data_IF_077450387207
#
_entry.id   IF_077450387207
#
_cell.length_a   1.000
_cell.length_b   1.000
_cell.length_c   1.000
_cell.angle_alpha   90.00
_cell.angle_beta   90.00
_cell.angle_gamma   90.00
#
_symmetry.space_group_name_H-M   'P 1'
#
loop_
_entity.id
_entity.type
_entity.pdbx_description
1 polymer ?
#
# COMPACT_ATOMS: atom_id res chain seq x y z
N UNK A 1 -12.24 23.74 -25.73
CA UNK A 1 -13.26 23.02 -26.10
C UNK A 1 -13.48 21.89 -24.95
N UNK A 2 -13.85 21.76 -24.35
CA UNK A 2 -14.22 20.46 -23.21
C UNK A 2 -14.99 19.94 -23.62
N UNK A 3 -15.06 18.45 -24.35
CA UNK A 3 -15.85 17.80 -25.12
C UNK A 3 -16.37 17.33 -23.54
N UNK A 4 -18.32 17.38 -23.94
CA UNK A 4 -18.46 16.66 -22.84
C UNK A 4 -18.33 14.92 -22.95
N UNK A 5 -17.70 14.48 -21.83
CA UNK A 5 -16.91 12.93 -21.52
C UNK A 5 -15.97 12.76 -21.27
N UNK A 6 -14.76 13.86 -21.28
CA UNK A 6 -13.25 13.67 -21.22
C UNK A 6 -13.09 13.46 -19.51
N UNK A 7 -12.96 12.17 -19.70
CA UNK A 7 -12.20 11.68 -18.14
C UNK A 7 -10.77 12.16 -17.90
N UNK A 8 -10.56 13.06 -16.96
CA UNK A 8 -9.23 13.32 -16.65
C UNK A 8 -8.80 12.39 -15.68
N UNK A 9 -7.73 11.64 -15.46
CA UNK A 9 -6.54 11.09 -14.79
C UNK A 9 -5.29 11.86 -14.41
N UNK A 10 -5.65 12.00 -13.22
CA UNK A 10 -4.00 12.83 -12.86
C UNK A 10 -3.73 11.75 -11.51
N UNK A 11 -2.16 11.74 -11.83
CA UNK A 11 -1.46 10.62 -10.80
C UNK A 11 -0.38 11.08 -10.08
N UNK A 12 -0.35 11.08 -8.67
CA UNK A 12 0.96 11.84 -7.98
C UNK A 12 1.49 10.08 -7.63
N UNK A 13 2.64 10.33 -6.93
CA UNK A 13 3.83 9.64 -6.77
C UNK A 13 4.56 9.76 -5.23
N UNK A 14 5.57 8.86 -5.05
CA UNK A 14 5.90 8.37 -3.74
C UNK A 14 5.39 8.27 -2.79
N UNK A 15 4.33 8.22 -2.49
CA UNK A 15 3.39 7.84 -1.12
C UNK A 15 3.41 8.77 -0.26
N UNK A 16 2.26 8.39 0.77
CA UNK A 16 1.72 9.84 1.99
C UNK A 16 2.50 9.93 2.68
N UNK A 17 3.42 8.72 2.77
CA UNK A 17 4.41 8.96 4.06
C UNK A 17 5.93 9.58 3.87
N UNK A 18 5.89 10.14 2.13
CA UNK A 18 6.96 10.67 1.39
C UNK A 18 6.67 12.26 1.77
N UNK A 19 5.14 13.12 1.91
CA UNK A 19 4.54 14.26 1.80
C UNK A 19 5.45 15.01 3.28
N UNK A 20 5.94 16.47 2.73
CA UNK A 20 6.93 17.34 3.65
C UNK A 20 6.18 17.50 5.06
N UNK A 21 4.79 17.62 4.38
CA UNK A 21 3.78 18.21 5.57
C UNK A 21 3.25 16.89 6.37
N UNK A 22 3.07 16.27 6.00
CA UNK A 22 2.12 14.75 6.73
C UNK A 22 2.83 13.59 6.69
N UNK A 23 4.16 13.70 6.07
CA UNK A 23 4.96 12.77 5.98
C UNK A 23 6.40 12.20 7.30
N UNK A 24 6.66 11.36 7.19
CA UNK A 24 7.92 11.29 8.31
C UNK A 24 9.12 11.84 8.60
N UNK A 25 8.72 13.14 8.21
CA UNK A 25 9.83 14.18 8.30
C UNK A 25 11.01 13.98 9.41
N UNK A 26 12.25 14.22 8.83
CA UNK A 26 12.39 14.78 7.63
C UNK A 26 13.14 14.46 6.66
N UNK A 27 12.87 12.91 6.62
CA UNK A 27 12.77 12.13 5.68
C UNK A 27 11.72 11.91 4.57
N UNK A 28 11.57 13.09 3.91
CA UNK A 28 10.65 13.20 3.06
C UNK A 28 10.91 13.67 1.84
N UNK A 29 10.19 13.51 0.73
CA UNK A 29 10.45 14.49 -0.51
C UNK A 29 10.46 15.69 -0.90
N UNK A 30 10.95 16.66 -2.03
CA UNK A 30 10.50 18.08 -2.29
C UNK A 30 8.97 18.51 -2.47
N UNK A 31 8.39 17.59 -2.58
CA UNK A 31 7.20 17.70 -3.69
C UNK A 31 5.68 17.06 -2.57
N UNK A 32 4.73 17.37 -2.81
CA UNK A 32 3.43 17.13 -2.37
C UNK A 32 2.91 15.80 -3.10
N UNK A 33 2.99 15.07 -2.00
CA UNK A 33 2.43 14.02 -2.68
C UNK A 33 0.94 13.40 -2.36
N UNK A 34 -0.03 14.06 -1.62
CA UNK A 34 -1.35 13.88 -1.23
C UNK A 34 -2.22 14.28 -2.49
N UNK A 35 -3.11 13.81 -3.06
CA UNK A 35 -3.96 13.76 -4.20
C UNK A 35 -4.73 15.49 -3.91
N UNK A 36 -5.17 16.16 -2.50
CA UNK A 36 -5.41 17.58 -2.58
C UNK A 36 -4.93 18.34 -3.01
N UNK A 37 -2.90 17.92 -2.95
CA UNK A 37 -2.51 19.40 -3.94
C UNK A 37 -2.76 19.01 -5.50
N UNK A 38 -3.13 18.21 -5.71
CA UNK A 38 -3.62 17.46 -7.35
C UNK A 38 -4.43 19.07 -7.45
N UNK A 39 -5.59 19.13 -6.79
CA UNK A 39 -6.28 20.39 -7.29
C UNK A 39 -5.46 21.53 -7.49
N UNK A 40 -4.77 21.88 -6.57
CA UNK A 40 -3.73 23.25 -6.50
C UNK A 40 -3.05 22.96 -7.59
N UNK A 41 -2.13 22.35 -7.96
CA UNK A 41 -1.32 22.05 -9.41
C UNK A 41 -2.24 21.73 -10.59
N UNK A 42 -3.49 21.37 -10.81
CA UNK A 42 -3.80 21.85 -11.81
C UNK A 42 -5.03 22.74 -12.00
N UNK A 43 -5.04 23.77 -11.33
CA UNK A 43 -5.72 24.43 -10.96
C UNK A 43 -7.39 24.41 -11.14
N UNK A 44 -7.60 23.82 -10.39
CA UNK A 44 -9.56 22.91 -10.19
C UNK A 44 -9.74 23.12 -9.17
N UNK A 45 -11.15 23.75 -8.83
CA UNK A 45 -11.25 23.87 -7.38
C UNK A 45 -11.44 22.02 -6.62
N UNK A 46 -11.03 21.98 -5.20
CA UNK A 46 -10.94 20.87 -4.60
C UNK A 46 -11.97 19.79 -4.74
N UNK A 47 -13.33 20.40 -4.67
CA UNK A 47 -14.42 19.73 -4.82
C UNK A 47 -14.91 19.11 -6.44
N UNK A 48 -14.30 19.40 -7.72
CA UNK A 48 -14.19 18.67 -8.63
C UNK A 48 -13.18 17.43 -8.37
N UNK A 49 -12.61 16.91 -7.59
CA UNK A 49 -12.51 15.37 -6.88
C UNK A 49 -13.19 14.39 -6.69
N UNK A 50 -13.49 13.86 -7.71
CA UNK A 50 -14.35 12.77 -7.05
C UNK A 50 -14.57 11.75 -6.52
N UNK A 51 -13.15 11.05 -7.24
CA UNK A 51 -12.58 10.02 -6.52
C UNK A 51 -11.00 9.94 -6.93
N UNK A 52 -10.68 9.38 -5.58
CA UNK A 52 -9.08 9.11 -5.14
C UNK A 52 -8.59 7.66 -4.82
N UNK A 53 -8.30 7.37 -5.79
CA UNK A 53 -7.56 5.71 -6.00
C UNK A 53 -6.19 5.89 -5.62
N UNK A 54 -5.96 5.20 -4.37
CA UNK A 54 -4.75 4.61 -3.26
C UNK A 54 -4.16 3.45 -3.37
N UNK A 55 -3.29 3.61 -4.35
CA UNK A 55 -2.44 2.63 -4.43
C UNK A 55 -1.55 1.87 -3.40
N UNK A 56 -1.87 0.80 -2.58
CA UNK A 56 -0.94 -0.52 -1.81
C UNK A 56 -0.57 -1.41 -2.58
N UNK A 57 0.58 -1.59 -1.67
CA UNK A 57 1.12 -3.02 -2.33
C UNK A 57 1.18 -3.93 -1.25
N UNK A 58 0.91 -5.23 -1.20
CA UNK A 58 0.34 -6.42 -0.74
C UNK A 58 1.61 -7.20 0.64
N UNK A 59 2.59 -6.08 0.19
CA UNK A 59 4.14 -6.08 1.22
C UNK A 59 4.75 -4.34 1.17
N UNK A 60 5.05 -4.19 2.03
CA UNK A 60 5.63 -2.45 2.24
C UNK A 60 7.46 -2.29 1.53
N UNK A 61 7.42 -1.34 0.81
CA UNK A 61 9.18 -1.50 0.35
C UNK A 61 9.46 -0.29 0.32
N UNK A 62 10.84 0.65 0.72
CA UNK A 62 11.05 1.99 1.03
C UNK A 62 12.47 2.47 0.21
N UNK A 63 12.49 3.34 0.01
CA UNK A 63 13.73 3.68 -0.35
C UNK A 63 14.28 4.82 0.38
N UNK A 64 15.79 4.75 0.66
CA UNK A 64 16.46 5.66 1.43
C UNK A 64 15.89 5.54 3.14
N UNK A 65 16.55 6.51 3.71
CA UNK A 65 16.21 6.50 5.25
C UNK A 65 14.88 7.00 6.08
N UNK A 66 14.74 6.72 7.31
CA UNK A 66 13.79 7.32 8.02
C UNK A 66 12.84 5.53 8.36
N UNK A 67 11.97 5.96 9.36
CA UNK A 67 10.93 4.96 9.81
C UNK A 67 10.16 4.08 9.31
N UNK A 68 10.49 2.73 9.47
CA UNK A 68 10.13 1.52 8.53
C UNK A 68 9.68 0.55 9.59
N UNK A 69 8.47 0.69 10.70
CA UNK A 69 8.30 -0.11 11.62
C UNK A 69 7.53 -1.60 11.21
N UNK A 70 7.32 -1.74 10.44
CA UNK A 70 7.19 -3.32 9.57
C UNK A 70 8.31 -3.76 8.97
N UNK A 71 9.61 -3.16 8.97
CA UNK A 71 10.75 -3.50 8.19
C UNK A 71 11.30 -5.37 8.59
N UNK A 72 11.62 -5.70 8.04
CA UNK A 72 12.08 -7.18 7.73
C UNK A 72 13.52 -6.98 7.33
N UNK A 73 14.67 -8.08 7.58
CA UNK A 73 16.19 -8.36 7.61
C UNK A 73 16.34 -9.67 6.87
N UNK A 74 17.84 -9.38 6.42
CA UNK A 74 18.15 -11.11 6.09
C UNK A 74 17.39 -11.61 5.26
N UNK A 75 17.71 -13.19 5.01
CA UNK A 75 17.24 -14.05 4.11
C UNK A 75 15.66 -13.83 3.90
N UNK A 76 15.13 -13.87 4.77
CA UNK A 76 13.22 -13.22 4.34
C UNK A 76 13.15 -11.87 3.94
N UNK A 77 13.69 -10.82 3.79
CA UNK A 77 14.07 -9.74 3.01
C UNK A 77 14.69 -9.73 1.56
N UNK A 78 15.85 -10.47 1.42
CA UNK A 78 15.84 -10.92 0.30
C UNK A 78 15.20 -11.83 -0.53
N UNK A 79 14.76 -12.65 -0.07
CA UNK A 79 13.84 -13.61 -0.88
C UNK A 79 12.38 -12.47 -1.42
N UNK A 80 11.99 -11.86 -0.45
CA UNK A 80 10.63 -10.93 -0.88
C UNK A 80 11.34 -10.36 -1.59
N UNK A 81 12.25 -9.77 -1.89
CA UNK A 81 12.77 -8.35 -2.11
C UNK A 81 13.75 -9.09 -4.06
N UNK A 82 13.85 -10.10 -4.01
CA UNK A 82 14.06 -10.79 -5.15
C UNK A 82 12.77 -11.16 -5.65
N UNK A 83 11.68 -11.49 -5.70
CA UNK A 83 10.43 -12.17 -5.94
C UNK A 83 9.64 -10.96 -6.00
N UNK A 84 9.96 -9.55 -6.02
CA UNK A 84 9.00 -8.15 -6.04
C UNK A 84 8.97 -7.39 -7.03
N UNK A 85 7.51 -7.65 -7.64
CA UNK A 85 7.58 -6.97 -8.72
C UNK A 85 8.60 -7.48 -10.17
N UNK A 86 8.41 -6.91 -11.00
CA UNK A 86 9.43 -7.75 -12.71
C UNK A 86 10.51 -7.72 -12.92
N UNK A 87 11.16 -6.90 -11.72
CA UNK A 87 12.83 -7.52 -11.91
C UNK A 87 13.30 -7.33 -10.31
N UNK A 88 12.25 -7.45 -9.26
CA UNK A 88 12.98 -7.54 -7.79
C UNK A 88 12.75 -5.79 -7.53
N UNK A 89 12.79 -5.85 -6.51
CA UNK A 89 12.34 -4.72 -5.24
C UNK A 89 14.23 -3.92 -5.30
N UNK A 90 14.03 -3.15 -6.62
CA UNK A 90 15.35 -2.52 -6.83
C UNK A 90 15.38 -1.25 -7.21
N UNK A 91 15.99 -0.14 -7.14
CA UNK A 91 15.78 1.31 -7.47
C UNK A 91 15.87 1.21 -9.61
N UNK A 92 14.87 1.32 -10.07
CA UNK A 92 15.04 1.19 -10.96
C UNK A 92 16.08 2.11 -12.28
N UNK A 93 17.26 3.35 -11.30
CA UNK A 93 18.15 3.96 -11.60
C UNK A 93 19.13 3.38 -11.49
N UNK A 94 19.31 3.61 -10.15
CA UNK A 94 20.76 3.06 -8.93
C UNK A 94 20.95 1.71 -8.88
N UNK A 95 19.94 0.91 -9.21
CA UNK A 95 20.08 -0.82 -8.85
C UNK A 95 20.22 -1.27 -7.28
N UNK A 96 20.10 0.08 -6.51
CA UNK A 96 19.73 0.02 -5.28
C UNK A 96 18.74 -0.87 -4.67
N UNK A 97 19.03 -2.50 -3.48
CA UNK A 97 18.39 -2.90 -2.90
C UNK A 97 17.26 -2.11 -2.07
N UNK A 98 15.90 -2.16 -2.01
CA UNK A 98 15.10 -1.37 -1.46
C UNK A 98 14.92 -2.12 0.02
N UNK A 99 14.42 -1.45 0.99
CA UNK A 99 14.19 -1.63 2.31
C UNK A 99 12.75 -2.50 2.17
N UNK A 100 12.37 -3.75 2.65
CA UNK A 100 11.32 -4.79 2.68
C UNK A 100 10.58 -4.56 4.11
N UNK A 101 9.17 -4.95 3.68
CA UNK A 101 8.55 -5.06 5.04
C UNK A 101 7.42 -6.09 4.64
N UNK A 102 6.97 -6.36 5.87
CA UNK A 102 5.34 -6.85 5.49
C UNK A 102 4.27 -5.83 5.84
N UNK A 103 3.26 -6.20 5.12
CA UNK A 103 2.09 -4.76 4.43
C UNK A 103 1.84 -4.20 6.42
N UNK A 104 1.62 -2.92 6.08
CA UNK A 104 1.45 -2.29 7.46
C UNK A 104 -0.23 -1.75 7.54
N UNK A 105 -1.09 -2.57 8.02
CA UNK A 105 -2.37 -1.63 8.34
C UNK A 105 -2.44 0.21 8.70
N UNK A 106 -1.25 -0.05 10.00
CA UNK A 106 -1.45 1.43 10.40
C UNK A 106 -0.66 2.52 9.26
N UNK A 107 -0.33 2.34 8.83
CA UNK A 107 0.70 2.94 7.88
C UNK A 107 -0.16 3.49 7.05
N UNK A 108 -0.73 2.48 6.32
CA UNK A 108 -1.76 2.05 5.20
C UNK A 108 -2.93 2.95 5.40
N UNK A 109 -3.64 3.03 6.63
CA UNK A 109 -4.76 3.91 6.88
C UNK A 109 -4.71 5.19 7.59
N UNK A 110 -3.21 5.35 7.68
CA UNK A 110 -3.28 6.91 7.73
C UNK A 110 -2.48 7.23 6.38
N UNK A 111 -2.51 6.22 5.68
CA UNK A 111 -1.69 7.34 4.47
C UNK A 111 -3.27 7.50 3.48
N UNK A 112 -4.05 6.08 3.53
CA UNK A 112 -5.37 6.31 2.98
C UNK A 112 -6.21 7.25 3.61
N UNK A 113 -6.33 7.67 4.45
CA UNK A 113 -6.55 9.03 5.30
C UNK A 113 -6.16 10.30 4.94
N UNK A 114 -4.47 10.64 4.90
CA UNK A 114 -4.57 11.63 4.20
C UNK A 114 -4.86 12.03 2.74
N UNK A 115 -4.91 10.90 2.09
CA UNK A 115 -4.58 10.93 0.51
C UNK A 115 -6.24 11.57 0.24
N UNK A 116 -7.15 11.38 1.47
CA UNK A 116 -8.52 11.00 1.00
C UNK A 116 -9.64 10.30 0.40
N UNK A 117 -8.52 8.29 0.18
CA UNK A 117 -8.82 7.46 -0.43
C UNK A 117 -10.44 7.48 -0.32
N UNK A 118 -11.06 7.09 -1.18
CA UNK A 118 -12.36 6.82 -2.00
C UNK A 118 -12.21 5.33 -2.21
N UNK A 119 -11.34 5.05 -3.00
CA UNK A 119 -10.67 3.36 -3.03
C UNK A 119 -9.44 3.47 -3.25
N UNK A 120 -9.65 1.81 -2.83
CA UNK A 120 -8.07 1.45 -2.64
C UNK A 120 -7.57 0.48 -3.96
N UNK A 121 -7.04 0.64 -4.70
CA UNK A 121 -5.92 -0.27 -5.57
C UNK A 121 -4.85 -1.27 -4.68
N UNK A 122 -5.48 -2.43 -4.50
CA UNK A 122 -4.10 -3.52 -3.97
C UNK A 122 -3.09 -4.51 -4.92
N UNK A 123 -2.23 -4.37 -4.76
CA UNK A 123 -1.70 -4.66 -6.08
C UNK A 123 -0.45 -5.86 -5.16
N UNK A 124 0.49 -6.44 -6.16
CA UNK A 124 1.36 -7.06 -5.97
C UNK A 124 1.11 -8.24 -5.09
N UNK A 125 -0.29 -8.95 -5.56
CA UNK A 125 -0.53 -10.30 -4.63
C UNK A 125 0.20 -11.41 -4.82
N UNK A 126 0.27 -11.36 -6.22
CA UNK A 126 0.61 -12.45 -6.70
C UNK A 126 2.64 -12.78 -6.28
N UNK A 127 2.98 -11.89 -5.82
CA UNK A 127 4.66 -12.31 -4.86
C UNK A 127 4.49 -12.75 -3.88
N UNK A 128 3.08 -12.71 -2.99
CA UNK A 128 3.03 -13.58 -1.37
C UNK A 128 2.58 -15.09 -1.79
N UNK A 129 2.25 -15.72 -2.75
CA UNK A 129 2.36 -16.84 -3.48
C UNK A 129 3.15 -17.88 -2.80
N UNK A 130 4.06 -17.41 -2.58
CA UNK A 130 5.69 -18.75 -1.82
C UNK A 130 5.28 -19.03 -0.19
N UNK A 131 4.56 -18.01 0.13
CA UNK A 131 4.80 -18.00 1.83
C UNK A 131 3.33 -19.64 1.84
N UNK A 132 3.79 -19.84 3.21
CA UNK A 132 3.04 -20.78 4.04
C UNK A 132 1.89 -19.98 5.21
N UNK A 133 2.77 -18.84 5.51
CA UNK A 133 2.14 -17.93 6.81
C UNK A 133 2.43 -16.39 5.95
N UNK A 134 1.30 -15.54 5.74
CA UNK A 134 1.58 -14.01 5.58
C UNK A 134 1.60 -12.92 6.92
N UNK A 135 2.66 -12.47 7.39
CA UNK A 135 3.11 -11.67 8.61
C UNK A 135 1.98 -10.44 7.70
N UNK A 136 1.43 -9.42 8.66
CA UNK A 136 0.83 -8.37 8.46
C UNK A 136 1.21 -7.81 9.85
N UNK A 137 1.62 -6.15 9.88
CA UNK A 137 1.40 -5.10 10.82
C UNK A 137 0.24 -4.88 10.85
N UNK A 138 -0.25 -5.20 12.52
CA UNK A 138 -1.73 -4.69 12.52
C UNK A 138 -1.32 -3.69 13.75
N UNK A 139 -0.87 -3.15 14.48
CA UNK A 139 -0.34 -2.43 15.37
C UNK A 139 1.22 -2.28 15.56
N UNK A 140 1.66 -1.04 16.33
CA UNK A 140 3.16 -0.48 17.20
C UNK A 140 2.58 -0.45 18.79
N UNK A 141 3.79 -1.51 19.07
CA UNK A 141 4.34 -1.59 20.30
C UNK A 141 4.78 -0.40 20.67
N UNK A 142 4.69 0.52 21.43
CA UNK A 142 5.15 2.11 22.01
C UNK A 142 5.80 2.01 23.11
N UNK A 143 6.79 1.83 24.06
CA UNK A 143 6.90 1.64 25.29
C UNK A 143 6.38 0.85 26.25
N UNK A 144 5.43 -0.53 25.66
CA UNK A 144 5.07 -1.43 26.10
C UNK A 144 3.19 -0.71 25.76
N UNK A 145 2.94 -0.17 25.38
CA UNK A 145 1.49 0.14 24.72
C UNK A 145 1.15 0.10 23.41
N UNK A 146 0.28 -0.73 22.77
CA UNK A 146 -0.07 -1.27 21.46
C UNK A 146 -1.06 0.08 21.19
N UNK A 147 -0.72 0.61 19.79
CA UNK A 147 -1.49 1.66 18.98
C UNK A 147 -1.91 1.25 17.92
N UNK A 148 -2.94 1.41 17.19
CA UNK A 148 -3.60 1.21 15.74
C UNK A 148 -3.79 2.27 14.63
N UNK A 149 -3.03 3.64 15.94
CA UNK A 149 -2.87 5.24 14.98
C UNK A 149 -1.61 5.32 14.68
N UNK A 150 -1.36 6.13 13.66
CA UNK A 150 -0.07 6.45 13.60
C UNK A 150 0.51 7.29 14.36
N UNK A 151 1.73 6.82 14.67
CA UNK A 151 1.93 8.18 15.66
C UNK A 151 3.09 9.18 14.84
N UNK A 152 3.51 10.36 15.52
CA UNK A 152 4.39 10.91 15.25
C UNK A 152 5.86 10.53 15.15
N UNK A 153 6.69 11.34 14.02
CA UNK A 153 8.06 10.43 13.43
C UNK A 153 8.62 10.09 14.69
N UNK A 154 9.04 10.49 15.86
CA UNK A 154 9.84 10.50 17.33
C UNK A 154 9.15 9.42 17.62
N UNK A 155 7.74 9.07 18.09
CA UNK A 155 7.31 7.85 18.70
C UNK A 155 7.57 6.56 17.39
N UNK A 156 7.53 6.59 15.81
CA UNK A 156 8.05 6.01 15.06
C UNK A 156 9.51 5.11 15.42
N UNK A 157 10.57 5.89 15.56
CA UNK A 157 11.74 5.14 15.68
C UNK A 157 12.20 4.47 17.09
N UNK A 158 10.70 4.50 17.57
CA UNK A 158 10.81 3.33 19.29
C UNK A 158 9.59 2.26 18.82
N UNK A 159 9.09 2.47 17.93
CA UNK A 159 8.05 1.53 17.18
C UNK A 159 8.16 0.43 17.01
N UNK A 160 7.68 -0.99 17.50
CA UNK A 160 7.87 -2.23 17.10
C UNK A 160 6.55 -2.83 16.27
N UNK A 161 6.76 -3.61 15.57
CA UNK A 161 5.54 -3.75 14.94
C UNK A 161 4.92 -5.17 15.47
N UNK A 162 3.64 -4.89 16.02
CA UNK A 162 2.66 -6.25 16.18
C UNK A 162 1.91 -6.91 14.92
N UNK A 163 2.78 -8.09 15.05
CA UNK A 163 2.44 -8.67 13.93
C UNK A 163 1.27 -10.01 14.21
N UNK A 164 0.16 -10.48 12.82
CA UNK A 164 -0.42 -11.08 12.93
C UNK A 164 -0.09 -12.02 11.61
N UNK A 165 -0.25 -13.12 11.93
CA UNK A 165 0.25 -14.15 10.37
C UNK A 165 -1.47 -14.60 9.87
N UNK A 166 -1.45 -14.44 9.33
CA UNK A 166 -2.66 -15.11 8.05
C UNK A 166 -2.26 -16.26 7.00
N UNK A 167 -3.04 -17.49 6.97
CA UNK A 167 -2.88 -18.39 6.23
C UNK A 167 -2.48 -17.94 4.80
N UNK A 168 -1.37 -18.10 4.28
CA UNK A 168 -0.46 -18.20 2.83
C UNK A 168 -1.23 -18.85 1.51
N UNK A 169 -1.90 -18.85 0.22
CA UNK A 169 -2.46 -19.57 -0.47
C UNK A 169 -1.45 -20.42 -0.75
N UNK A 170 -0.22 -20.53 -1.28
CA UNK A 170 0.56 -21.53 -2.14
C UNK A 170 0.20 -21.78 -3.10
N UNK A 171 -0.12 -20.86 -4.09
CA UNK A 171 -0.19 -20.90 -5.20
C UNK A 171 -0.26 -19.45 -6.26
N UNK A 172 0.49 -19.77 -7.68
CA UNK A 172 0.41 -18.99 -8.35
C UNK A 172 -1.29 -18.16 -8.86
N UNK A 173 -1.45 -17.38 -8.53
CA UNK A 173 -2.66 -16.39 -8.75
C UNK A 173 -2.46 -15.66 -10.26
N UNK A 174 -1.52 -15.46 -10.76
CA UNK A 174 -1.27 -14.86 -12.06
C UNK A 174 -2.72 -15.44 -13.14
N UNK A 175 -2.62 -14.22 -13.85
CA UNK A 175 -3.82 -14.92 -14.94
C UNK A 175 -5.19 -15.21 -14.50
N UNK A 176 -5.62 -14.93 -13.32
CA UNK A 176 -6.60 -15.35 -12.48
C UNK A 176 -7.71 -13.69 -12.98
N UNK A 177 -8.72 -14.09 -13.47
CA UNK A 177 -9.14 -13.02 -13.72
C UNK A 177 -10.98 -12.50 -12.99
N UNK A 178 -10.78 -13.18 -12.53
CA UNK A 178 -12.31 -13.04 -11.47
C UNK A 178 -12.10 -13.35 -9.50
N UNK A 179 -12.28 -12.57 -9.24
CA UNK A 179 -12.38 -12.73 -7.67
C UNK A 179 -12.65 -13.83 -6.76
N UNK A 180 -13.70 -14.09 -7.26
CA UNK A 180 -14.66 -15.43 -6.89
C UNK A 180 -13.41 -16.56 -6.96
N UNK A 181 -12.24 -16.90 -8.25
CA UNK A 181 -11.75 -17.97 -9.05
C UNK A 181 -10.67 -17.81 -7.53
N UNK A 182 -10.00 -16.32 -7.15
CA UNK A 182 -9.13 -16.63 -6.46
C UNK A 182 -9.00 -17.43 -5.34
N UNK A 183 -7.30 -17.98 -4.68
CA UNK A 183 -7.79 -19.11 -3.82
C UNK A 183 -7.84 -18.43 -2.29
N UNK A 184 -9.26 -18.79 -1.54
CA UNK A 184 -10.14 -18.78 -0.13
C UNK A 184 -8.66 -17.81 0.67
N UNK A 185 -7.64 -18.10 0.80
CA UNK A 185 -6.83 -17.29 1.77
C UNK A 185 -6.32 -16.06 0.87
N UNK A 186 -6.36 -16.23 0.28
CA UNK A 186 -6.29 -14.86 -1.05
C UNK A 186 -7.11 -14.09 -0.45
N UNK A 187 -8.12 -14.23 -0.77
CA UNK A 187 -9.78 -13.22 -0.18
C UNK A 187 -9.51 -12.67 0.64
N UNK A 188 -9.80 -14.13 2.04
CA UNK A 188 -9.65 -13.93 3.55
C UNK A 188 -8.31 -12.37 3.88
N UNK A 189 -7.23 -12.98 3.15
CA UNK A 189 -6.40 -11.49 3.29
C UNK A 189 -6.51 -10.30 2.49
N UNK A 190 -7.25 -10.20 2.05
CA UNK A 190 -7.73 -8.84 1.14
C UNK A 190 -8.75 -8.19 1.92
N UNK A 191 -9.84 -9.45 2.39
CA UNK A 191 -11.05 -8.63 3.12
C UNK A 191 -10.48 -8.02 4.47
N UNK A 192 -9.38 -9.15 5.36
CA UNK A 192 -8.51 -8.98 6.46
C UNK A 192 -7.85 -7.47 6.32
N UNK A 193 -7.49 -6.78 5.21
CA UNK A 193 -6.41 -5.81 5.31
C UNK A 193 -7.46 -4.49 4.71
N UNK A 194 -8.68 -4.76 4.07
CA UNK A 194 -9.91 -4.16 4.09
C UNK A 194 -10.37 -3.44 5.02
N UNK A 195 -10.44 -5.17 6.19
CA UNK A 195 -11.17 -4.55 7.05
C UNK A 195 -10.20 -3.41 8.36
N UNK A 196 -8.95 -4.15 8.35
CA UNK A 196 -8.12 -3.06 9.30
C UNK A 196 -7.63 -1.83 8.73
N UNK A 197 -7.46 -1.23 7.15
CA UNK A 197 -7.67 -0.03 7.04
C UNK A 197 -8.24 0.54 6.76
N UNK A 198 -10.15 0.08 7.24
CA UNK A 198 -11.16 0.67 6.72
C UNK A 198 -11.55 1.52 6.11
N UNK A 199 -10.59 0.87 4.16
CA UNK A 199 -10.91 1.90 2.96
C UNK A 199 -11.49 0.81 1.72
N UNK A 200 -12.25 1.02 1.02
CA UNK A 200 -12.67 -0.09 0.36
C UNK A 200 -11.80 -0.77 -0.52
N UNK A 201 -11.15 -1.89 -0.50
CA UNK A 201 -10.51 -2.65 -1.64
C UNK A 201 -11.29 -2.65 -3.08
N UNK A 202 -11.28 -1.90 -3.97
CA UNK A 202 -12.18 -2.05 -4.98
C UNK A 202 -11.42 -2.75 -6.06
N UNK A 203 -10.10 -2.79 -6.40
CA UNK A 203 -9.11 -3.12 -7.44
C UNK A 203 -8.32 -3.98 -6.75
N UNK A 204 -7.84 -5.30 -7.32
CA UNK A 204 -6.86 -6.18 -6.82
C UNK A 204 -6.00 -6.04 -8.20
N UNK A 205 -4.64 -6.13 -8.44
CA UNK A 205 -3.74 -6.70 -8.89
C UNK A 205 -3.00 -7.94 -8.76
N UNK A 206 -3.02 -8.90 -9.58
CA UNK A 206 -1.96 -10.51 -9.49
C UNK A 206 -1.34 -10.45 -10.44
N UNK A 207 -0.81 -9.36 -11.33
CA UNK A 207 0.60 -9.75 -11.70
C UNK A 207 0.86 -8.45 -12.67
N UNK A 208 1.95 -8.55 -13.31
CA UNK A 208 2.61 -6.60 -14.01
C UNK A 208 1.76 -7.16 -15.46
N UNK A 209 1.29 -7.76 -16.10
CA UNK A 209 0.88 -7.65 -17.57
C UNK A 209 -0.99 -7.33 -17.66
N UNK A 210 -1.19 -6.69 -16.97
CA UNK A 210 -2.60 -5.96 -16.88
C UNK A 210 -3.10 -5.64 -15.15
N UNK A 211 -3.34 -4.17 -15.41
CA UNK A 211 -4.39 -4.20 -14.09
C UNK A 211 -5.71 -5.05 -14.31
N UNK A 212 -6.10 -6.42 -13.63
CA UNK A 212 -7.08 -6.81 -13.52
C UNK A 212 -7.85 -6.13 -12.51
N UNK A 213 -8.27 -4.70 -13.12
CA UNK A 213 -9.17 -3.80 -11.78
C UNK A 213 -10.46 -4.87 -11.63
N UNK A 214 -10.51 -5.45 -10.48
CA UNK A 214 -11.08 -6.72 -10.04
C UNK A 214 -11.84 -5.20 -9.19
N UNK A 215 -13.11 -5.77 -8.93
CA UNK A 215 -14.14 -4.53 -8.39
C UNK A 215 -14.77 -5.93 -7.22
N UNK A 216 -14.15 -5.72 -6.06
CA UNK A 216 -15.25 -6.39 -5.30
C UNK A 216 -16.40 -5.55 -4.96
N UNK A 217 -17.34 -6.25 -4.71
CA UNK A 217 -18.66 -5.91 -3.86
C UNK A 217 -18.13 -5.55 -2.76
N UNK A 218 -18.50 -3.68 -2.61
CA UNK A 218 -18.36 -3.58 -1.27
C UNK A 218 -19.45 -3.94 0.01
N UNK A 219 -19.19 -4.40 0.91
CA UNK A 219 -19.72 -4.80 1.89
C UNK A 219 -20.79 -3.58 2.41
N UNK A 220 -20.94 -2.88 1.64
CA UNK A 220 -21.74 -1.61 2.29
C UNK A 220 -22.55 -1.03 1.09
N UNK A 221 -23.46 -1.82 0.36
CA UNK A 221 -25.17 -1.57 0.14
C UNK A 221 -25.67 -2.08 0.74
#
# INVERSE_FOLDING_TARGET
>A
SRGLGDVYKRQGQLGSLKDPDHGIYPMVTSSSTLAGYGAVGAGVPPYEIKKIVTVCKAYSSAVGAGAFVSEIFGDEADELRRRGGDGGEFGATTGRPRRMGWFDCVASKYGCRMQGATDVAFTVLDVLGYLDEIPVCVGYDIDGEVTTEFPTTHLLEKAKPVLKKLPGWKSDIRGIKKYEDLPENCRNYIEFVEEQIGYPITMVSNGPESCLLYTSPSPRD
#
